data_IF_649510669187
#
_entry.id   IF_649510669187
#
_cell.length_a   1.000
_cell.length_b   1.000
_cell.length_c   1.000
_cell.angle_alpha   90.00
_cell.angle_beta   90.00
_cell.angle_gamma   90.00
#
_symmetry.space_group_name_H-M   'P 1'
#
loop_
_entity.id
_entity.type
_entity.pdbx_description
1 polymer ?
#
# COMPACT_ATOMS: atom_id res chain seq x y z
N UNK A 1 -1.59 8.81 -17.23
CA UNK A 1 -0.92 9.67 -17.41
C UNK A 1 -0.22 11.01 -16.53
N UNK A 2 0.69 10.80 -16.48
CA UNK A 2 1.48 11.34 -15.13
C UNK A 2 2.10 12.77 -15.78
N UNK A 3 1.28 13.34 -15.25
CA UNK A 3 1.85 15.18 -15.40
C UNK A 3 2.59 15.72 -14.33
N UNK A 4 3.25 16.51 -14.99
CA UNK A 4 3.87 17.80 -13.71
C UNK A 4 3.00 18.14 -13.21
N UNK A 5 1.92 18.36 -13.42
CA UNK A 5 1.68 19.05 -12.20
C UNK A 5 0.54 18.73 -11.28
N UNK A 6 0.94 16.82 -11.64
CA UNK A 6 1.16 16.10 -9.99
C UNK A 6 2.20 15.87 -9.56
N UNK A 7 3.20 15.86 -9.78
CA UNK A 7 4.52 15.61 -9.73
C UNK A 7 5.22 16.79 -8.82
N UNK A 8 4.45 18.29 -8.95
CA UNK A 8 5.25 19.89 -8.02
C UNK A 8 4.71 19.40 -6.80
N UNK A 9 3.07 19.35 -6.60
CA UNK A 9 2.41 18.76 -5.32
C UNK A 9 3.45 17.47 -4.69
N UNK A 10 3.96 16.47 -5.42
CA UNK A 10 4.62 15.13 -4.20
C UNK A 10 6.01 15.59 -4.09
N UNK A 11 6.94 16.73 -4.93
CA UNK A 11 8.00 17.38 -4.51
C UNK A 11 7.85 18.11 -3.50
N UNK A 12 6.94 18.91 -3.42
CA UNK A 12 6.44 19.96 -2.08
C UNK A 12 6.56 19.11 -1.01
N UNK A 13 5.59 17.45 -1.26
CA UNK A 13 5.13 16.64 -0.13
C UNK A 13 6.77 16.12 0.27
N UNK A 14 7.71 15.92 -0.65
CA UNK A 14 8.93 15.21 -0.14
C UNK A 14 9.79 16.40 0.48
N UNK A 15 9.46 17.81 0.25
CA UNK A 15 10.61 18.50 0.90
C UNK A 15 10.19 18.46 2.07
N UNK A 16 9.10 18.59 2.67
CA UNK A 16 8.34 18.63 3.99
C UNK A 16 8.55 17.57 5.04
N UNK A 17 8.42 16.25 4.35
CA UNK A 17 9.20 15.60 4.63
C UNK A 17 10.19 15.22 5.37
N UNK A 18 11.34 15.87 4.44
CA UNK A 18 12.71 15.93 4.90
C UNK A 18 13.01 17.09 6.11
N UNK A 19 12.40 18.09 5.89
CA UNK A 19 12.35 19.46 6.30
C UNK A 19 11.74 19.15 8.06
N UNK A 20 10.60 18.47 7.94
CA UNK A 20 10.04 17.96 9.21
C UNK A 20 10.79 16.57 9.82
N UNK A 21 11.83 15.13 8.89
CA UNK A 21 13.32 15.13 10.17
C UNK A 21 13.81 15.80 10.38
N UNK A 22 14.30 16.96 9.63
CA UNK A 22 15.65 17.36 9.78
C UNK A 22 15.51 17.87 11.20
N UNK A 23 14.29 18.60 11.73
CA UNK A 23 13.54 19.43 12.75
C UNK A 23 13.28 18.09 13.70
N UNK A 24 12.49 17.70 13.55
CA UNK A 24 11.91 16.68 14.57
C UNK A 24 12.45 15.22 15.30
N UNK A 25 13.24 14.93 14.02
CA UNK A 25 13.86 13.29 13.85
C UNK A 25 12.85 11.85 14.09
N UNK A 26 11.38 12.66 13.97
CA UNK A 26 10.73 12.01 13.80
C UNK A 26 10.27 11.47 12.13
N UNK A 27 9.93 9.84 12.25
CA UNK A 27 9.41 9.27 10.97
C UNK A 27 8.77 8.28 11.19
N UNK A 28 7.72 8.08 10.32
CA UNK A 28 6.22 7.53 10.34
C UNK A 28 6.39 6.20 9.17
N UNK A 29 5.92 5.53 9.44
CA UNK A 29 5.92 4.20 8.13
C UNK A 29 4.70 5.06 6.69
N UNK A 30 4.12 5.80 7.39
CA UNK A 30 3.57 6.80 5.80
C UNK A 30 4.48 7.46 5.15
N UNK A 31 5.13 7.58 6.00
CA UNK A 31 6.36 9.48 5.23
C UNK A 31 7.04 7.95 4.59
N UNK A 32 7.59 7.39 4.99
CA UNK A 32 8.58 5.75 4.44
C UNK A 32 8.01 5.58 3.35
N UNK A 33 6.62 5.11 3.20
CA UNK A 33 5.77 4.87 2.06
C UNK A 33 5.83 5.54 1.20
N UNK A 34 5.70 6.86 1.47
CA UNK A 34 5.22 8.06 0.22
C UNK A 34 6.85 7.99 -0.90
N UNK A 35 7.49 7.92 0.16
CA UNK A 35 9.76 7.90 -0.56
C UNK A 35 9.02 7.10 -0.89
N UNK A 36 9.15 5.68 -1.02
CA UNK A 36 9.25 4.85 -1.68
C UNK A 36 8.28 4.40 -2.68
N UNK A 37 7.20 4.70 -2.83
CA UNK A 37 6.41 4.92 -3.33
C UNK A 37 6.92 6.08 -4.88
N UNK A 38 7.21 7.16 -4.42
CA UNK A 38 7.48 8.39 -5.13
C UNK A 38 8.49 7.97 -6.11
N UNK A 39 9.76 7.33 -5.29
CA UNK A 39 10.95 6.90 -5.96
C UNK A 39 10.49 5.90 -7.22
N UNK A 40 9.49 4.78 -6.98
CA UNK A 40 8.95 3.64 -7.59
C UNK A 40 8.72 4.23 -8.70
N UNK A 41 7.54 5.51 -8.77
CA UNK A 41 6.81 5.79 -9.81
C UNK A 41 7.58 7.01 -10.99
N UNK A 42 8.68 7.68 -9.86
CA UNK A 42 9.83 8.45 -10.86
C UNK A 42 10.75 8.15 -10.91
N UNK A 43 11.51 6.82 -10.77
CA UNK A 43 12.62 6.14 -10.59
C UNK A 43 13.01 6.14 -12.39
N UNK A 44 12.61 6.01 -13.23
CA UNK A 44 12.51 6.47 -14.90
C UNK A 44 12.31 7.95 -15.15
N UNK A 45 14.03 8.30 -15.41
CA UNK A 45 14.05 9.64 -16.05
C UNK A 45 13.58 8.95 -17.51
N UNK A 46 13.35 8.84 -18.25
CA UNK A 46 12.46 8.57 -20.06
C UNK A 46 10.93 9.46 -19.53
N UNK A 47 10.64 8.55 -18.63
CA UNK A 47 9.20 8.89 -18.36
C UNK A 47 8.80 10.34 -17.73
N UNK A 48 10.51 10.92 -17.03
CA UNK A 48 10.28 12.32 -16.12
C UNK A 48 10.12 13.16 -17.68
N UNK A 49 11.16 13.19 -18.43
CA UNK A 49 11.55 13.51 -19.75
C UNK A 49 10.71 13.52 -20.71
N UNK A 50 9.52 12.68 -21.06
CA UNK A 50 8.31 12.69 -21.86
C UNK A 50 7.35 13.27 -20.75
N UNK A 51 7.63 13.78 -19.58
CA UNK A 51 5.99 14.47 -18.85
C UNK A 51 6.49 15.79 -19.28
N UNK A 52 7.97 16.50 -18.96
CA UNK A 52 8.47 17.39 -19.09
C UNK A 52 8.09 17.87 -20.71
N UNK A 53 8.45 17.02 -21.78
CA UNK A 53 8.01 17.43 -23.62
C UNK A 53 6.45 17.61 -23.56
N UNK A 54 5.80 16.58 -22.87
CA UNK A 54 4.23 17.19 -23.11
C UNK A 54 3.31 17.93 -22.58
N UNK A 55 4.19 18.40 -21.46
CA UNK A 55 4.10 19.61 -20.76
C UNK A 55 3.93 20.97 -21.71
N UNK A 56 5.83 20.99 -21.85
CA UNK A 56 5.75 22.39 -23.11
C UNK A 56 5.28 22.13 -24.43
N UNK A 57 4.92 20.51 -25.22
CA UNK A 57 4.28 20.43 -26.01
C UNK A 57 2.92 20.97 -26.20
N UNK A 58 2.20 20.58 -25.15
CA UNK A 58 0.48 20.60 -24.57
C UNK A 58 -0.23 21.80 -24.15
N UNK A 59 0.92 22.47 -23.27
CA UNK A 59 0.44 23.67 -22.44
C UNK A 59 0.72 25.16 -23.27
N UNK A 60 -0.09 26.21 -22.84
CA UNK A 60 0.39 27.74 -23.47
C UNK A 60 1.64 28.37 -22.67
N UNK A 61 2.32 28.87 -23.37
CA UNK A 61 3.35 29.52 -22.77
C UNK A 61 3.72 29.78 -21.66
N UNK A 62 2.53 30.51 -21.43
CA UNK A 62 2.51 31.63 -19.71
C UNK A 62 2.27 30.37 -18.53
N UNK A 63 1.17 29.79 -18.79
CA UNK A 63 0.98 28.28 -17.64
C UNK A 63 2.19 27.43 -17.62
N UNK A 64 2.74 26.77 -18.75
CA UNK A 64 4.06 26.22 -19.05
C UNK A 64 5.08 26.88 -18.49
N UNK A 65 5.15 28.23 -18.15
CA UNK A 65 6.49 28.70 -18.00
C UNK A 65 6.64 28.76 -16.18
N UNK A 66 5.24 28.81 -15.78
CA UNK A 66 4.91 28.96 -14.28
C UNK A 66 5.29 27.77 -13.82
N UNK A 67 4.46 26.52 -14.46
CA UNK A 67 4.94 25.03 -14.31
C UNK A 67 6.48 24.63 -14.23
N UNK A 68 7.35 24.77 -14.99
CA UNK A 68 8.28 24.34 -14.91
C UNK A 68 9.26 25.37 -13.97
N UNK A 69 9.20 26.62 -13.34
CA UNK A 69 9.46 27.23 -12.34
C UNK A 69 9.34 26.91 -10.93
N UNK A 70 8.12 26.31 -10.81
CA UNK A 70 7.75 25.71 -10.11
C UNK A 70 8.51 24.40 -9.65
N UNK A 71 8.54 23.44 -10.30
CA UNK A 71 9.22 22.26 -10.18
C UNK A 71 10.44 22.29 -10.25
N UNK A 72 11.29 23.07 -11.21
CA UNK A 72 12.75 23.50 -10.96
C UNK A 72 13.14 23.90 -9.38
N UNK A 73 11.90 24.72 -8.69
CA UNK A 73 12.35 25.28 -7.63
C UNK A 73 12.41 24.20 -6.00
N UNK A 74 11.27 23.23 -6.54
CA UNK A 74 10.87 21.80 -5.53
C UNK A 74 12.05 21.08 -5.48
N UNK A 75 12.60 20.66 -6.95
CA UNK A 75 13.69 19.75 -7.03
C UNK A 75 14.68 20.59 -6.47
N UNK A 76 15.49 21.83 -6.92
CA UNK A 76 16.18 22.49 -5.90
C UNK A 76 16.47 22.51 -4.59
N UNK A 77 15.27 22.62 -3.75
CA UNK A 77 15.19 22.54 -3.00
C UNK A 77 15.46 21.15 -2.10
N UNK A 78 14.96 20.09 -2.86
CA UNK A 78 15.43 18.99 -2.45
C UNK A 78 16.72 18.25 -2.73
N UNK A 79 17.29 18.58 -3.57
CA UNK A 79 18.65 18.75 -4.06
C UNK A 79 19.57 18.91 -3.00
N UNK A 80 19.03 20.70 -2.22
CA UNK A 80 20.00 20.72 -1.04
C UNK A 80 19.42 20.30 -0.19
N UNK A 81 18.28 19.85 0.43
CA UNK A 81 18.28 19.25 1.91
C UNK A 81 18.81 17.65 1.83
N UNK A 82 19.14 17.02 0.63
CA UNK A 82 19.53 16.31 0.07
C UNK A 82 21.18 15.73 0.56
N UNK A 83 22.15 16.91 -0.05
CA UNK A 83 23.28 17.29 0.21
C UNK A 83 23.69 17.99 1.23
N UNK A 84 22.55 18.70 2.14
CA UNK A 84 23.14 19.32 3.35
C UNK A 84 22.89 18.47 4.46
N UNK A 85 21.94 17.48 4.13
CA UNK A 85 21.41 16.63 5.75
C UNK A 85 21.48 15.08 5.44
N UNK A 86 21.71 14.37 6.32
CA UNK A 86 21.84 12.68 6.59
C UNK A 86 20.60 12.30 6.26
N UNK A 87 19.98 11.82 5.36
CA UNK A 87 18.44 11.26 5.34
C UNK A 87 18.90 10.23 6.25
N UNK A 88 17.22 10.00 6.85
CA UNK A 88 17.18 9.18 7.82
C UNK A 88 17.94 7.55 7.31
N UNK A 89 18.82 7.05 8.54
CA UNK A 89 19.61 5.69 8.01
C UNK A 89 18.59 4.86 7.88
N UNK A 90 19.29 3.72 7.49
CA UNK A 90 18.51 2.21 7.14
C UNK A 90 17.72 1.43 8.20
N UNK A 91 18.57 1.77 10.00
CA UNK A 91 18.33 1.20 10.98
C UNK A 91 17.02 2.33 11.76
N UNK A 92 16.83 3.30 11.22
CA UNK A 92 15.59 4.30 11.57
C UNK A 92 14.20 3.72 10.58
N UNK A 93 14.59 3.32 9.15
CA UNK A 93 13.84 2.74 8.20
C UNK A 93 13.72 1.29 8.65
N UNK A 94 14.09 0.72 8.94
CA UNK A 94 13.61 -0.77 9.30
C UNK A 94 13.05 -0.97 11.20
N UNK A 95 13.57 0.21 12.13
CA UNK A 95 12.46 0.32 12.88
C UNK A 95 10.93 0.76 12.63
N UNK A 96 10.76 1.69 11.83
CA UNK A 96 9.52 2.10 11.53
C UNK A 96 8.65 1.26 10.55
N UNK A 97 9.35 0.08 9.57
CA UNK A 97 8.99 -0.85 9.17
C UNK A 97 8.44 -1.85 10.49
N UNK A 98 9.38 -2.41 11.24
CA UNK A 98 9.34 -3.46 11.95
C UNK A 98 8.00 -3.11 12.81
N UNK A 99 8.08 -1.88 13.60
CA UNK A 99 7.42 -1.20 14.21
C UNK A 99 5.34 -1.29 13.65
N UNK A 100 5.11 -0.80 12.50
CA UNK A 100 4.32 -1.08 11.48
C UNK A 100 4.04 -2.84 11.44
N UNK A 101 4.58 -3.64 10.83
CA UNK A 101 4.44 -4.49 10.93
C UNK A 101 3.95 -5.64 12.40
N UNK A 102 4.86 -5.21 13.87
CA UNK A 102 4.35 -5.81 14.54
C UNK A 102 3.21 -4.98 14.93
N UNK A 103 1.96 -3.80 15.14
CA UNK A 103 1.02 -3.60 15.13
C UNK A 103 -0.21 -4.53 14.59
N UNK A 104 -0.57 -5.27 13.54
CA UNK A 104 -0.77 -5.88 13.51
C UNK A 104 -0.60 -7.55 13.85
N UNK A 105 0.40 -7.73 14.48
CA UNK A 105 0.70 -8.80 14.82
C UNK A 105 0.10 -9.83 15.89
N UNK A 106 -0.58 -9.00 16.84
CA UNK A 106 -1.71 -9.87 17.61
C UNK A 106 -3.60 -9.86 16.89
N UNK A 107 -3.48 -8.68 16.30
CA UNK A 107 -4.72 -9.39 14.67
C UNK A 107 -4.77 -10.27 14.38
N UNK A 108 -3.31 -10.42 13.80
CA UNK A 108 -2.99 -11.59 12.95
C UNK A 108 -3.68 -13.12 13.52
N UNK A 109 -3.14 -12.71 14.61
CA UNK A 109 -2.50 -14.29 15.47
C UNK A 109 -3.88 -14.18 15.87
N UNK A 110 -5.30 -13.40 16.68
CA UNK A 110 -6.25 -13.88 16.84
C UNK A 110 -7.84 -14.12 15.62
N UNK A 111 -7.46 -13.26 14.52
CA UNK A 111 -7.63 -14.11 13.30
C UNK A 111 -7.78 -15.18 12.55
N UNK A 112 -5.97 -15.61 12.88
CA UNK A 112 -5.77 -17.50 12.88
C UNK A 112 -6.18 -18.12 13.54
N UNK A 113 -6.49 -17.75 15.21
CA UNK A 113 -7.20 -18.75 15.99
C UNK A 113 -8.53 -18.89 15.32
N UNK A 114 -9.21 -18.26 15.49
CA UNK A 114 -10.91 -18.15 14.62
C UNK A 114 -10.48 -18.61 13.78
N UNK A 115 -10.24 -18.87 12.35
CA UNK A 115 -9.96 -19.40 10.95
C UNK A 115 -9.62 -21.36 11.31
N UNK A 116 -8.23 -21.36 12.67
CA UNK A 116 -7.77 -22.72 12.82
C UNK A 116 -9.23 -23.32 13.55
N UNK A 117 -9.89 -23.03 14.61
CA UNK A 117 -10.57 -23.46 15.04
C UNK A 117 -12.45 -23.58 14.47
N UNK A 118 -12.72 -23.14 13.46
CA UNK A 118 -13.53 -23.32 12.17
C UNK A 118 -13.27 -24.20 11.63
N UNK A 119 -11.84 -24.08 10.70
CA UNK A 119 -11.65 -25.21 9.69
C UNK A 119 -11.82 -26.40 10.02
N UNK A 120 -11.73 -26.77 10.85
CA UNK A 120 -11.90 -28.74 11.38
C UNK A 120 -13.48 -29.34 11.11
N UNK A 121 -15.01 -27.78 11.32
CA UNK A 121 -16.25 -28.37 11.69
C UNK A 121 -16.49 -28.06 9.98
N UNK A 122 -15.76 -26.75 9.53
CA UNK A 122 -16.19 -26.44 7.87
C UNK A 122 -15.73 -27.58 6.88
N UNK A 123 -14.87 -28.20 7.30
CA UNK A 123 -13.76 -29.34 6.16
C UNK A 123 -15.10 -30.58 6.70
N UNK A 124 -15.31 -30.87 7.77
CA UNK A 124 -15.82 -32.12 8.20
C UNK A 124 -17.35 -31.85 7.92
N UNK A 125 -18.51 -30.85 8.18
CA UNK A 125 -19.46 -30.49 7.00
C UNK A 125 -19.34 -30.71 5.74
N UNK A 126 -18.43 -29.96 5.05
CA UNK A 126 -18.49 -30.05 3.61
C UNK A 126 -18.02 -31.52 2.93
N UNK A 127 -17.70 -32.62 3.99
CA UNK A 127 -17.25 -33.81 3.45
C UNK A 127 -18.08 -34.30 3.32
N UNK A 128 -18.95 -34.25 4.42
CA UNK A 128 -20.74 -35.00 4.48
C UNK A 128 -21.43 -34.87 3.84
N UNK A 129 -21.56 -33.56 3.19
CA UNK A 129 -22.53 -32.78 1.72
C UNK A 129 -21.75 -33.29 0.80
N UNK A 130 -20.47 -33.44 0.69
CA UNK A 130 -20.28 -34.09 -0.61
C UNK A 130 -20.33 -34.88 -0.72
N UNK A 131 -20.11 -36.04 -0.02
CA UNK A 131 -20.06 -37.33 -0.09
C UNK A 131 -22.03 -38.10 0.20
N UNK A 132 -22.64 -36.98 0.51
CA UNK A 132 -23.86 -37.83 0.63
C UNK A 132 -24.69 -38.62 -1.01
N UNK A 133 -24.05 -37.82 -1.86
CA UNK A 133 -24.88 -38.13 -3.24
C UNK A 133 -24.75 -39.25 -3.76
N UNK A 134 -22.85 -39.83 -3.31
CA UNK A 134 -22.15 -41.31 -3.60
C UNK A 134 -23.25 -42.23 -2.90
N UNK A 135 -24.04 -42.33 -2.21
CA UNK A 135 -24.65 -43.38 -1.08
C UNK A 135 -26.13 -43.46 -0.98
N UNK A 136 -26.77 -44.26 -0.85
CA UNK A 136 -28.40 -44.57 -0.53
C UNK A 136 -28.16 -43.94 0.86
N UNK A 137 -29.10 -42.61 0.72
CA UNK A 137 -29.82 -41.78 2.10
C UNK A 137 -30.72 -41.47 1.64
N UNK A 138 -31.67 -40.70 2.48
CA UNK A 138 -33.17 -40.16 2.93
C UNK A 138 -33.19 -38.74 2.33
N UNK A 139 -34.14 -37.78 1.98
CA UNK A 139 -34.20 -36.75 1.27
C UNK A 139 -33.99 -35.70 2.42
N UNK A 140 -34.55 -36.73 3.80
CA UNK A 140 -33.93 -35.66 5.52
C UNK A 140 -32.48 -35.52 5.25
N UNK A 141 -31.60 -36.70 5.37
CA UNK A 141 -30.46 -36.64 5.33
C UNK A 141 -29.61 -36.19 4.75
N UNK A 142 -30.35 -35.95 3.26
CA UNK A 142 -29.59 -35.10 2.33
C UNK A 142 -29.83 -33.40 3.14
N UNK A 143 -30.97 -33.06 3.31
CA UNK A 143 -31.15 -31.35 4.16
C UNK A 143 -30.56 -31.23 5.39
N UNK A 144 -30.56 -32.01 5.76
CA UNK A 144 -29.71 -32.07 6.74
C UNK A 144 -28.20 -31.65 6.84
N UNK A 145 -27.32 -32.67 5.95
CA UNK A 145 -26.10 -31.96 5.64
C UNK A 145 -25.73 -30.74 4.79
N UNK A 146 -26.74 -30.58 4.03
CA UNK A 146 -26.50 -29.54 3.60
C UNK A 146 -27.20 -28.25 4.71
N UNK A 147 -27.96 -28.19 5.38
CA UNK A 147 -27.75 -27.12 6.43
C UNK A 147 -26.44 -27.06 7.56
N UNK A 148 -26.14 -28.26 7.68
CA UNK A 148 -24.69 -27.95 8.66
C UNK A 148 -23.85 -27.51 7.49
N UNK A 149 -23.57 -27.69 6.44
CA UNK A 149 -22.55 -26.93 5.84
C UNK A 149 -23.01 -25.64 5.58
N UNK A 150 -24.00 -25.07 5.21
CA UNK A 150 -24.12 -23.58 5.15
C UNK A 150 -24.21 -22.93 6.14
N UNK A 151 -24.66 -23.31 7.66
CA UNK A 151 -23.75 -23.55 9.03
C UNK A 151 -22.88 -22.93 8.92
N UNK A 152 -21.96 -24.20 8.77
CA UNK A 152 -20.76 -24.08 9.46
C UNK A 152 -19.98 -22.78 8.28
N UNK A 153 -20.58 -22.68 6.50
CA UNK A 153 -19.99 -21.32 5.52
C UNK A 153 -20.14 -20.32 6.43
N UNK A 154 -21.57 -20.20 6.74
CA UNK A 154 -21.74 -18.60 7.66
C UNK A 154 -20.99 -18.29 8.79
N UNK A 155 -20.17 -19.73 9.29
CA UNK A 155 -19.83 -18.85 10.91
C UNK A 155 -18.19 -18.84 10.47
N UNK A 156 -17.65 -19.43 9.08
CA UNK A 156 -16.34 -19.35 8.37
C UNK A 156 -15.80 -17.94 7.87
#
# INVERSE_FOLDING_TARGET
MNTITTLIPQYGELNRISKDWIVSHTFSFEKQKFIVDFYSEWSDIKAFEQAILELVLHTPPEPCTLLLKSLKKEVREYTRLYEAYSLPHDEVIMRVCNQYADSYKEAIKEEMEVVNRLRKPMNEANNRYDTIGYREHTPEEEKLAEREYERCKAEY
#
